data_IF_695491469258
#
_entry.id   IF_695491469258
#
_cell.length_a   1.000
_cell.length_b   1.000
_cell.length_c   1.000
_cell.angle_alpha   90.00
_cell.angle_beta   90.00
_cell.angle_gamma   90.00
#
_symmetry.space_group_name_H-M   'P 1'
#
loop_
_entity.id
_entity.type
_entity.pdbx_description
1 polymer ?
#
# COMPACT_ATOMS: atom_id res chain seq x y z
N UNK A 1 -19.10 3.38 -18.34
CA UNK A 1 -19.86 3.76 -19.39
C UNK A 1 -21.42 3.23 -19.99
N UNK A 2 -22.67 4.00 -19.49
CA UNK A 2 -23.82 3.58 -20.20
C UNK A 2 -24.77 3.05 -19.00
N UNK A 3 -25.27 4.30 -18.38
CA UNK A 3 -26.59 3.74 -17.12
C UNK A 3 -26.54 3.44 -15.87
N UNK A 4 -25.67 2.40 -15.54
CA UNK A 4 -25.41 2.22 -14.18
C UNK A 4 -24.47 2.64 -13.35
N UNK A 5 -24.97 2.76 -12.38
CA UNK A 5 -23.77 3.55 -11.09
C UNK A 5 -23.11 2.74 -11.03
N UNK A 6 -22.32 2.80 -11.48
CA UNK A 6 -20.75 2.11 -11.21
C UNK A 6 -19.96 3.18 -9.88
N UNK A 7 -20.25 2.80 -8.68
CA UNK A 7 -19.13 3.67 -7.74
C UNK A 7 -17.81 2.57 -8.06
N UNK A 8 -16.92 3.32 -9.39
CA UNK A 8 -15.25 3.15 -9.35
C UNK A 8 -15.04 3.93 -8.46
N UNK A 9 -14.61 3.24 -7.51
CA UNK A 9 -13.45 3.83 -6.56
C UNK A 9 -11.97 2.92 -6.54
N UNK A 10 -11.64 2.35 -7.67
CA UNK A 10 -10.08 1.73 -7.99
C UNK A 10 -9.03 2.68 -7.19
N UNK A 11 -8.58 2.49 -5.89
CA UNK A 11 -7.05 3.64 -5.78
C UNK A 11 -6.46 4.22 -7.11
N UNK A 12 -5.95 5.69 -6.94
CA UNK A 12 -5.23 6.01 -7.92
C UNK A 12 -3.84 5.05 -7.90
N UNK A 13 -3.50 5.17 -8.77
CA UNK A 13 -1.66 4.26 -9.05
C UNK A 13 -1.12 5.07 -10.13
N UNK A 14 0.29 5.05 -9.73
CA UNK A 14 0.81 5.86 -10.69
C UNK A 14 2.73 5.60 -9.81
N UNK A 15 3.67 5.59 -11.51
CA UNK A 15 5.14 5.46 -10.66
C UNK A 15 6.13 6.85 -11.49
N UNK A 16 7.13 6.41 -10.69
CA UNK A 16 7.98 7.03 -11.43
C UNK A 16 9.56 6.45 -11.18
N UNK A 17 10.23 6.45 -12.03
CA UNK A 17 11.55 6.08 -12.21
C UNK A 17 12.57 7.95 -11.90
N UNK A 18 13.27 7.41 -10.61
CA UNK A 18 14.15 8.65 -10.41
C UNK A 18 15.48 7.92 -9.60
N UNK A 19 16.10 8.07 -10.62
CA UNK A 19 17.25 7.26 -9.79
C UNK A 19 17.62 5.64 -10.68
N UNK A 20 17.99 4.86 -9.60
CA UNK A 20 17.99 3.81 -9.50
C UNK A 20 16.70 3.35 -8.67
N UNK A 21 15.94 4.04 -8.50
CA UNK A 21 14.19 3.44 -7.77
C UNK A 21 13.65 3.92 -8.92
N UNK A 22 12.55 2.83 -9.18
CA UNK A 22 11.26 2.67 -9.39
C UNK A 22 10.25 2.45 -8.10
N UNK A 23 10.00 4.02 -8.06
CA UNK A 23 8.54 4.09 -7.11
C UNK A 23 7.33 4.33 -7.30
N UNK A 24 6.41 3.78 -7.18
CA UNK A 24 5.60 3.48 -7.12
C UNK A 24 4.10 3.75 -5.61
N UNK A 25 3.36 4.27 -6.40
CA UNK A 25 2.27 4.94 -5.35
C UNK A 25 0.51 4.44 -5.80
N UNK A 26 0.30 4.42 -4.59
CA UNK A 26 -1.43 4.28 -4.70
C UNK A 26 -1.91 4.47 -3.78
N UNK A 27 -3.52 5.18 -3.76
CA UNK A 27 -4.32 5.90 -2.84
C UNK A 27 -4.14 6.98 -2.16
N UNK A 28 -4.66 6.92 -1.06
CA UNK A 28 -4.67 8.69 -0.51
C UNK A 28 -3.76 8.59 0.30
N UNK A 29 -2.41 9.58 0.27
CA UNK A 29 -1.34 10.68 0.64
C UNK A 29 -1.82 11.61 1.69
N UNK A 30 -1.77 11.36 3.16
CA UNK A 30 -2.22 12.93 3.44
C UNK A 30 -1.50 12.95 5.10
N UNK A 31 -0.91 13.92 5.28
CA UNK A 31 0.15 14.33 6.18
C UNK A 31 -0.45 13.51 7.64
N UNK A 32 -2.02 13.66 8.01
CA UNK A 32 -2.36 13.22 9.07
C UNK A 32 -2.28 11.94 9.46
N UNK A 33 -2.01 10.85 8.50
CA UNK A 33 -1.94 9.83 8.20
C UNK A 33 -0.56 8.84 8.77
N UNK A 34 -1.15 8.02 9.64
CA UNK A 34 0.37 7.17 10.04
C UNK A 34 0.87 6.66 9.04
N UNK A 35 2.51 6.98 8.77
CA UNK A 35 3.50 6.21 8.40
C UNK A 35 4.07 4.84 9.22
N UNK A 36 4.01 3.64 7.80
CA UNK A 36 4.67 2.78 8.66
C UNK A 36 5.55 1.76 7.35
N UNK A 37 6.88 1.88 7.53
CA UNK A 37 7.96 1.33 7.24
C UNK A 37 8.10 0.18 6.99
N UNK A 38 8.12 -0.69 5.85
CA UNK A 38 8.14 -2.26 5.80
C UNK A 38 9.80 -2.03 4.99
N UNK A 39 10.61 -2.55 5.36
CA UNK A 39 12.30 -2.80 5.05
C UNK A 39 12.99 -1.46 5.46
N UNK A 40 13.99 -1.21 4.80
CA UNK A 40 14.75 -0.16 5.31
C UNK A 40 15.05 1.11 4.36
N UNK A 41 15.06 2.28 3.98
CA UNK A 41 15.24 3.01 3.07
C UNK A 41 16.46 3.05 2.64
N UNK A 42 17.44 3.08 3.30
CA UNK A 42 18.95 2.81 3.14
C UNK A 42 19.33 1.42 2.18
N UNK A 43 18.52 0.52 1.98
CA UNK A 43 18.31 -0.78 1.00
C UNK A 43 18.42 0.00 -0.30
N UNK A 44 17.49 0.87 -0.50
CA UNK A 44 16.64 1.19 -1.50
C UNK A 44 15.63 0.48 -2.09
N UNK A 45 15.42 -0.72 -1.11
CA UNK A 45 14.20 -1.46 -1.50
C UNK A 45 13.21 -1.99 -0.24
N UNK A 46 11.90 -0.90 -0.31
CA UNK A 46 11.01 -0.59 0.72
C UNK A 46 9.96 -0.50 0.45
N UNK A 47 8.87 -0.64 1.35
CA UNK A 47 7.54 -0.14 1.37
C UNK A 47 7.00 0.57 2.20
N UNK A 48 6.27 1.81 2.06
CA UNK A 48 5.73 2.54 2.99
C UNK A 48 4.09 2.65 2.74
N UNK A 49 3.32 2.52 3.87
CA UNK A 49 1.96 2.18 4.12
C UNK A 49 1.60 3.63 5.18
N UNK A 50 0.15 3.66 4.38
CA UNK A 50 -0.42 5.12 4.98
C UNK A 50 -1.59 4.60 5.83
N UNK A 51 -1.95 5.08 6.99
CA UNK A 51 -2.95 4.38 7.63
C UNK A 51 -3.34 5.24 8.52
N UNK A 52 -5.06 5.29 8.34
CA UNK A 52 -5.94 6.23 9.08
C UNK A 52 -6.53 5.05 10.50
N UNK A 53 -5.74 5.31 11.33
CA UNK A 53 -5.84 4.59 12.48
C UNK A 53 -5.64 2.86 12.53
N UNK A 54 -6.10 2.22 11.90
CA UNK A 54 -6.53 0.64 11.63
C UNK A 54 -6.43 0.31 9.95
N UNK A 55 -6.65 1.39 9.31
CA UNK A 55 -6.99 1.33 7.60
C UNK A 55 -5.92 1.50 7.06
N UNK A 56 -5.79 1.01 5.91
CA UNK A 56 -4.69 0.91 4.78
C UNK A 56 -5.33 2.01 4.17
N UNK A 57 -4.54 3.14 3.90
CA UNK A 57 -5.34 4.38 2.79
C UNK A 57 -4.59 4.38 1.90
N UNK A 58 -3.38 4.44 1.86
CA UNK A 58 -2.51 4.68 0.36
C UNK A 58 -1.03 3.59 0.87
N UNK A 59 -0.14 3.44 0.23
CA UNK A 59 0.63 2.74 -0.18
C UNK A 59 2.36 3.39 -1.17
N UNK A 60 3.17 2.58 -0.65
CA UNK A 60 4.30 3.99 -1.60
C UNK A 60 5.69 1.76 -1.32
N UNK A 61 5.82 1.52 -3.14
CA UNK A 61 6.83 0.57 -3.07
C UNK A 61 7.84 1.74 -3.68
N UNK A 62 9.39 1.44 -3.10
CA UNK A 62 10.37 1.61 -3.83
C UNK A 62 11.56 -0.02 -4.22
N UNK A 63 11.83 -0.32 -5.41
CA UNK A 63 12.24 -1.21 -5.80
C UNK A 63 11.64 -2.57 -5.44
N UNK A 64 10.41 -2.80 -5.02
CA UNK A 64 9.52 -3.87 -4.29
C UNK A 64 8.06 -3.97 -5.19
N UNK A 65 8.12 -3.70 -6.43
CA UNK A 65 7.12 -3.90 -7.45
C UNK A 65 6.39 -5.22 -7.41
N UNK A 66 6.54 -6.46 -6.94
CA UNK A 66 6.15 -7.35 -6.38
C UNK A 66 4.73 -7.42 -5.72
N UNK A 67 5.22 -6.11 -4.11
CA UNK A 67 4.44 -5.89 -2.86
C UNK A 67 3.35 -4.77 -4.05
N UNK A 68 3.33 -4.09 -4.55
CA UNK A 68 2.52 -3.22 -5.26
C UNK A 68 1.25 -4.18 -5.34
N UNK A 69 1.28 -5.05 -6.22
CA UNK A 69 0.00 -6.01 -6.58
C UNK A 69 -0.54 -6.19 -5.57
N UNK A 70 -0.52 -6.55 -3.91
CA UNK A 70 -1.12 -6.44 -2.70
C UNK A 70 -1.34 -5.17 -1.75
N UNK A 71 -0.35 -4.31 -2.24
CA UNK A 71 -0.56 -3.09 -1.59
C UNK A 71 -2.02 -2.31 -2.20
N UNK A 72 -1.96 -2.75 -3.40
CA UNK A 72 -3.47 -2.29 -4.20
C UNK A 72 -4.19 -2.62 -3.52
N UNK A 73 -4.59 -4.16 -3.40
CA UNK A 73 -5.85 -4.75 -3.02
C UNK A 73 -5.82 -4.01 -1.69
N UNK A 74 -5.19 -4.04 -0.37
CA UNK A 74 -5.09 -3.60 0.65
C UNK A 74 -5.95 -2.26 0.88
N UNK A 75 -5.63 -1.55 -0.23
CA UNK A 75 -6.02 0.28 -0.02
C UNK A 75 -6.99 0.13 -1.04
N UNK A 76 -7.40 -0.64 -1.77
CA UNK A 76 -8.92 -0.99 -2.42
C UNK A 76 -10.02 -1.45 -1.78
N UNK A 77 -9.37 -2.25 0.01
CA UNK A 77 -10.55 -3.06 0.61
C UNK A 77 -10.59 -1.79 1.86
N UNK A 78 -9.68 -1.11 1.91
CA UNK A 78 -9.55 -0.30 3.37
C UNK A 78 -9.09 -1.56 4.13
N UNK A 79 -7.92 -2.27 4.24
CA UNK A 79 -7.80 -3.45 4.81
C UNK A 79 -7.55 -3.17 6.39
N UNK A 80 -8.50 -3.61 7.12
CA UNK A 80 -8.24 -3.20 8.86
C UNK A 80 -6.57 -4.23 9.33
N UNK A 81 -5.41 -3.55 9.10
CA UNK A 81 -4.42 -4.19 9.91
C UNK A 81 -3.42 -3.22 10.68
N UNK A 82 -2.80 -4.20 11.96
CA UNK A 82 -2.11 -3.84 12.88
C UNK A 82 -0.71 -2.79 12.68
N UNK A 83 -0.12 -1.84 12.65
CA UNK A 83 1.27 -1.05 12.14
C UNK A 83 2.17 -2.36 12.19
N UNK A 84 2.32 -2.95 13.64
CA UNK A 84 3.47 -4.32 13.71
C UNK A 84 3.42 -5.05 12.58
N UNK A 85 2.37 -5.59 12.36
CA UNK A 85 1.90 -6.91 11.18
C UNK A 85 2.64 -6.02 9.91
N UNK A 86 2.33 -4.60 9.67
CA UNK A 86 2.59 -4.80 8.38
C UNK A 86 3.96 -3.63 7.95
N UNK A 87 4.84 -3.81 9.08
CA UNK A 87 6.12 -3.43 9.43
C UNK A 87 6.56 -4.52 9.49
N UNK A 88 6.66 -5.52 9.39
CA UNK A 88 6.37 -7.20 9.84
C UNK A 88 7.41 -7.67 8.18
N UNK A 89 8.78 -7.60 7.83
CA UNK A 89 9.31 -7.98 6.81
C UNK A 89 9.02 -9.78 6.60
N UNK A 90 9.07 -10.56 7.69
CA UNK A 90 8.71 -11.34 7.91
C UNK A 90 7.71 -12.66 7.30
N UNK A 91 6.50 -11.57 7.66
CA UNK A 91 5.21 -12.08 7.84
C UNK A 91 5.15 -11.56 5.89
N UNK A 92 4.55 -12.43 5.10
CA UNK A 92 4.22 -12.32 3.57
C UNK A 92 2.82 -10.87 3.77
N UNK A 93 2.85 -9.98 2.73
CA UNK A 93 1.81 -9.10 2.34
C UNK A 93 0.15 -9.93 2.23
N UNK A 94 0.96 -10.79 1.02
CA UNK A 94 -0.46 -11.35 1.05
C UNK A 94 -0.73 -12.57 2.04
N UNK A 95 -0.22 -12.93 2.89
CA UNK A 95 -0.85 -13.96 4.27
C UNK A 95 -2.00 -12.54 5.19
N UNK A 96 -1.03 -11.22 5.15
CA UNK A 96 -2.00 -9.97 5.40
C UNK A 96 -3.38 -9.84 4.97
N UNK A 97 -3.19 -9.52 3.60
CA UNK A 97 -3.90 -9.51 2.71
C UNK A 97 -5.52 -10.85 2.77
N UNK A 98 -4.92 -11.59 3.23
CA UNK A 98 -6.40 -13.10 3.26
C UNK A 98 -6.69 -12.86 5.11
N UNK A 99 -6.20 -12.15 6.14
CA UNK A 99 -6.24 -12.38 7.25
C UNK A 99 -6.98 -10.77 7.51
N UNK A 100 -7.14 -9.91 6.54
CA UNK A 100 -7.74 -8.60 6.70
C UNK A 100 -9.36 -8.74 6.01
N UNK A 101 -8.84 -10.27 5.26
CA UNK A 101 -10.50 -10.60 4.35
C UNK A 101 -11.88 -11.25 5.12
N UNK A 102 -11.52 -11.15 6.86
CA UNK A 102 -12.40 -12.05 7.08
C UNK A 102 -12.91 -10.76 8.81
#
# INVERSE_FOLDING_TARGET
MLGQPVEYCRPCWFWSDQYDLNIQVTGRIDAQQQLIMRGRVEDDAFCAFFLAGDLVMGALTANRSADMGVAKRLVERRARVGPAELADVDVPLREILKKSAS
#
